data_IF_017549995529
#
_entry.id   IF_017549995529
#
_cell.length_a   1.000
_cell.length_b   1.000
_cell.length_c   1.000
_cell.angle_alpha   90.00
_cell.angle_beta   90.00
_cell.angle_gamma   90.00
#
_symmetry.space_group_name_H-M   'P 1'
#
loop_
_entity.id
_entity.type
_entity.pdbx_description
1 polymer ?
#
# COMPACT_ATOMS: atom_id res chain seq x y z
N UNK A 1 22.88 9.49 -27.30
CA UNK A 1 22.00 8.60 -25.99
C UNK A 1 20.48 10.06 -25.84
N UNK A 2 19.94 9.43 -25.46
CA UNK A 2 18.68 11.02 -25.92
C UNK A 2 18.92 11.49 -24.27
N UNK A 3 19.04 10.49 -22.99
CA UNK A 3 18.90 11.06 -21.86
C UNK A 3 19.45 12.35 -20.94
N UNK A 4 20.53 12.32 -21.70
CA UNK A 4 22.18 13.48 -21.65
C UNK A 4 22.15 14.56 -21.57
N UNK A 5 20.85 15.55 -22.25
CA UNK A 5 20.39 16.87 -22.22
C UNK A 5 19.18 16.99 -21.43
N UNK A 6 19.03 16.03 -20.45
CA UNK A 6 17.68 16.20 -19.86
C UNK A 6 17.60 16.84 -18.45
N UNK A 7 16.80 17.84 -18.43
CA UNK A 7 16.80 18.43 -17.22
C UNK A 7 16.02 17.40 -15.64
N UNK A 8 16.98 17.23 -14.43
CA UNK A 8 15.97 17.07 -13.13
C UNK A 8 15.24 17.41 -12.80
N UNK A 9 13.71 17.70 -13.13
CA UNK A 9 12.87 18.48 -12.25
C UNK A 9 12.62 18.17 -10.86
N UNK A 10 12.81 16.54 -10.77
CA UNK A 10 12.81 16.41 -8.86
C UNK A 10 13.44 14.96 -8.68
N UNK A 11 14.20 14.89 -7.30
CA UNK A 11 14.85 13.75 -7.34
C UNK A 11 14.15 13.25 -5.32
N UNK A 12 13.29 12.29 -5.65
CA UNK A 12 12.55 11.75 -4.73
C UNK A 12 12.92 10.40 -3.29
N UNK A 13 13.05 10.66 -2.21
CA UNK A 13 12.90 9.00 -1.32
C UNK A 13 11.83 9.17 -0.81
N UNK A 14 11.10 7.60 -0.60
CA UNK A 14 10.33 6.82 -0.18
C UNK A 14 10.80 5.99 0.78
N UNK A 15 10.17 5.60 2.14
CA UNK A 15 9.67 5.04 3.05
C UNK A 15 8.95 3.62 2.17
N UNK A 16 9.56 1.81 2.62
CA UNK A 16 8.45 1.03 1.85
C UNK A 16 8.13 0.40 2.97
N UNK A 17 6.95 -0.15 3.56
CA UNK A 17 6.78 -0.55 4.82
C UNK A 17 6.29 -1.49 4.44
N UNK A 18 6.93 -2.59 5.12
CA UNK A 18 7.05 -3.99 4.96
C UNK A 18 6.94 -4.82 6.77
N UNK A 19 6.22 -5.50 6.83
CA UNK A 19 6.33 -6.60 8.00
C UNK A 19 7.28 -7.59 7.87
N UNK A 20 7.90 -7.65 9.24
CA UNK A 20 9.11 -9.18 9.19
C UNK A 20 8.98 -9.92 8.50
N UNK A 21 7.65 -10.32 8.02
CA UNK A 21 7.73 -11.62 6.86
C UNK A 21 7.72 -11.07 5.57
N UNK A 22 7.35 -10.24 5.49
CA UNK A 22 6.93 -9.46 3.74
C UNK A 22 5.50 -9.96 3.24
N UNK A 23 4.79 -10.14 4.20
CA UNK A 23 3.58 -10.57 3.78
C UNK A 23 2.51 -9.21 4.08
N UNK A 24 1.81 -8.79 3.30
CA UNK A 24 1.24 -7.70 3.36
C UNK A 24 -0.19 -8.24 4.03
N UNK A 25 -0.85 -7.37 4.72
CA UNK A 25 -2.15 -7.52 5.91
C UNK A 25 -3.26 -6.40 6.46
N UNK A 26 -3.75 -6.62 6.35
CA UNK A 26 -5.33 -5.87 6.95
C UNK A 26 -5.35 -6.60 8.40
N UNK A 27 -5.03 -5.88 9.27
CA UNK A 27 -5.78 -6.84 10.87
C UNK A 27 -6.64 -5.73 11.14
N UNK A 28 -7.42 -6.03 11.84
CA UNK A 28 -8.19 -5.98 12.51
C UNK A 28 -8.76 -6.23 14.44
N UNK A 29 -8.06 -5.49 15.39
CA UNK A 29 -7.83 -5.51 16.75
C UNK A 29 -9.41 -4.21 17.62
N UNK A 30 -10.13 -5.33 17.74
CA UNK A 30 -11.43 -4.29 18.01
C UNK A 30 -11.94 -3.53 17.34
N UNK A 31 -11.81 -2.15 17.17
CA UNK A 31 -12.11 -0.93 16.84
C UNK A 31 -11.06 -0.45 15.95
N UNK A 32 -9.94 -1.07 16.25
CA UNK A 32 -8.59 -0.57 15.05
C UNK A 32 -8.42 -1.64 14.24
N UNK A 33 -8.80 -1.15 12.95
CA UNK A 33 -8.16 -1.27 11.55
C UNK A 33 -6.46 -1.19 10.99
N UNK A 34 -5.60 -1.64 11.15
CA UNK A 34 -4.61 -1.48 10.75
C UNK A 34 -3.91 -2.47 8.88
N UNK A 35 -3.48 -1.47 8.18
CA UNK A 35 -2.95 -1.85 6.49
C UNK A 35 -1.77 -1.40 6.18
N UNK A 36 -1.04 -2.47 6.39
CA UNK A 36 0.98 -2.30 5.96
C UNK A 36 0.98 -3.76 5.43
N UNK A 37 2.43 -3.49 4.85
CA UNK A 37 3.18 -4.88 4.22
C UNK A 37 3.65 -5.04 2.84
N UNK A 38 2.80 -3.58 2.20
CA UNK A 38 2.79 -3.99 0.38
C UNK A 38 4.07 -3.29 0.18
N UNK A 39 5.26 -2.95 0.81
CA UNK A 39 6.64 -2.39 0.27
C UNK A 39 6.41 -2.02 -1.42
N UNK A 40 7.23 -2.88 -2.10
CA UNK A 40 6.79 -2.46 -3.96
C UNK A 40 5.90 -2.45 -4.37
N UNK A 41 4.90 -3.38 -3.61
CA UNK A 41 3.17 -3.51 -4.31
C UNK A 41 2.38 -2.92 -3.99
N UNK A 42 2.77 -1.63 -3.18
CA UNK A 42 1.94 -0.57 -3.04
C UNK A 42 0.66 -0.28 -4.05
N UNK A 43 1.04 -0.07 -5.17
CA UNK A 43 0.19 0.62 -6.17
C UNK A 43 -0.99 -0.84 -6.56
N UNK A 44 -0.03 -2.02 -6.87
CA UNK A 44 -0.63 -3.24 -7.45
C UNK A 44 -1.60 -3.54 -6.11
N UNK A 45 -1.82 -3.43 -5.30
CA UNK A 45 -2.19 -4.60 -4.04
C UNK A 45 -3.40 -3.90 -3.42
N UNK A 46 -2.86 -1.93 -3.23
CA UNK A 46 -3.71 -1.00 -2.94
C UNK A 46 -5.23 -1.05 -2.93
N UNK A 47 -6.08 -1.44 -4.28
CA UNK A 47 -6.94 -1.73 -4.61
C UNK A 47 -8.20 -2.92 -3.39
N UNK A 48 -7.47 -3.85 -3.50
CA UNK A 48 -7.79 -5.29 -3.15
C UNK A 48 -7.75 -5.18 -1.38
N UNK A 49 -6.80 -4.21 -1.20
CA UNK A 49 -6.60 -3.93 0.71
C UNK A 49 -7.64 -3.04 1.04
N UNK A 50 -8.08 -2.38 0.14
CA UNK A 50 -8.93 -1.27 0.47
C UNK A 50 -10.43 -1.79 0.55
N UNK A 51 -10.90 -2.91 -0.53
CA UNK A 51 -12.25 -3.41 -0.59
C UNK A 51 -12.16 -4.55 0.54
N UNK A 52 -11.40 -5.07 1.20
CA UNK A 52 -11.04 -5.89 2.30
C UNK A 52 -11.02 -5.10 3.81
N UNK A 53 -10.40 -3.79 3.51
CA UNK A 53 -11.03 -3.08 4.71
C UNK A 53 -12.41 -2.44 4.74
N UNK A 54 -12.88 -2.62 3.69
CA UNK A 54 -14.45 -2.09 3.10
C UNK A 54 -15.40 -2.66 3.79
N UNK A 55 -14.85 -4.73 3.54
CA UNK A 55 -15.81 -5.34 3.64
C UNK A 55 -15.67 -5.93 4.93
N UNK A 56 -15.06 -5.14 6.18
CA UNK A 56 -14.81 -5.05 7.62
C UNK A 56 -15.78 -4.20 8.14
N UNK A 57 -15.54 -2.77 7.23
CA UNK A 57 -16.48 -1.87 7.92
C UNK A 57 -17.78 -1.77 7.41
N UNK A 58 -17.99 -2.61 6.37
CA UNK A 58 -19.26 -2.09 5.82
C UNK A 58 -19.87 -3.95 5.91
N UNK A 59 -20.18 -4.69 6.72
CA UNK A 59 -20.64 -5.68 6.47
C UNK A 59 -22.17 -5.99 6.26
N UNK A 60 -22.13 -6.74 5.03
CA UNK A 60 -23.65 -6.92 4.42
C UNK A 60 -24.14 -5.89 3.05
N UNK A 61 -23.52 -5.41 2.53
CA UNK A 61 -23.65 -4.69 1.05
C UNK A 61 -22.65 -5.61 -0.12
N UNK A 62 -23.65 -6.65 -1.11
CA UNK A 62 -22.73 -7.00 -1.84
C UNK A 62 -23.62 -6.07 -3.10
#
# INVERSE_FOLDING_TARGET
PAFAEAEIIEANAGIRPSYPDNVPRVHCDGRRITVNGMYRHGFLLSPARAAEVGRIIFPGTS
#
